data_IF_151853899855
#
_entry.id   IF_151853899855
#
_cell.length_a   1.000
_cell.length_b   1.000
_cell.length_c   1.000
_cell.angle_alpha   90.00
_cell.angle_beta   90.00
_cell.angle_gamma   90.00
#
_symmetry.space_group_name_H-M   'P 1'
#
loop_
_entity.id
_entity.type
_entity.pdbx_description
1 polymer ?
#
# COMPACT_ATOMS: atom_id res chain seq x y z
N UNK A 1 -0.86 -14.63 49.11
CA UNK A 1 -0.29 -13.39 49.72
C UNK A 1 0.69 -13.63 48.52
N UNK A 2 0.80 -12.75 47.44
CA UNK A 2 -0.19 -11.28 47.38
C UNK A 2 -0.14 -11.14 45.88
N UNK A 3 -1.01 -10.74 45.82
CA UNK A 3 -1.67 -10.55 43.86
C UNK A 3 -1.75 -9.01 44.14
N UNK A 4 -0.58 -9.14 42.71
CA UNK A 4 -0.65 -7.76 42.22
C UNK A 4 -1.49 -7.64 40.73
N UNK A 5 -2.50 -6.77 40.04
CA UNK A 5 -3.34 -7.21 39.10
C UNK A 5 -2.86 -5.89 38.21
N UNK A 6 -2.54 -6.10 36.50
CA UNK A 6 -1.63 -5.32 35.41
C UNK A 6 -2.75 -5.38 34.18
N UNK A 7 -3.61 -4.25 34.15
CA UNK A 7 -3.73 -4.22 32.77
C UNK A 7 -4.94 -5.09 32.29
N UNK A 8 -5.89 -4.82 32.36
CA UNK A 8 -6.85 -4.73 31.62
C UNK A 8 -7.27 -4.04 30.00
N UNK A 9 -7.20 -4.43 29.03
CA UNK A 9 -6.69 -3.93 27.76
C UNK A 9 -6.02 -4.33 26.85
N UNK A 10 -4.83 -5.37 27.12
CA UNK A 10 -4.07 -5.78 25.68
C UNK A 10 -5.15 -6.67 24.99
N UNK A 11 -5.51 -6.75 24.23
CA UNK A 11 -6.43 -7.84 23.16
C UNK A 11 -4.90 -8.63 22.34
N UNK A 12 -4.82 -9.56 22.27
CA UNK A 12 -3.47 -10.64 21.51
C UNK A 12 -4.42 -10.49 20.13
N UNK A 13 -4.50 -9.57 19.26
CA UNK A 13 -4.76 -9.90 17.80
C UNK A 13 -3.72 -10.81 17.63
N UNK A 14 -4.13 -11.98 16.67
CA UNK A 14 -3.41 -12.61 16.03
C UNK A 14 -2.79 -12.57 15.08
N UNK A 15 -0.89 -12.81 15.15
CA UNK A 15 -0.06 -12.54 14.46
C UNK A 15 -0.57 -12.51 12.64
N UNK A 16 -0.43 -11.62 12.20
CA UNK A 16 -0.60 -11.16 10.98
C UNK A 16 1.09 -11.87 10.12
N UNK A 17 0.64 -12.54 9.48
CA UNK A 17 1.86 -13.12 8.58
C UNK A 17 1.76 -11.96 7.22
N UNK A 18 2.77 -10.54 7.98
CA UNK A 18 2.85 -9.47 7.01
C UNK A 18 4.11 -10.00 6.03
N UNK A 19 3.90 -10.98 5.04
CA UNK A 19 4.86 -10.72 3.71
C UNK A 19 5.38 -9.62 3.16
N UNK A 20 6.95 -9.98 3.64
CA UNK A 20 7.71 -9.43 2.82
C UNK A 20 7.94 -7.88 2.91
N UNK A 21 8.11 -7.29 4.46
CA UNK A 21 8.55 -6.40 4.39
C UNK A 21 10.29 -6.35 4.68
N UNK A 22 10.81 -4.88 3.63
CA UNK A 22 12.34 -4.59 3.90
C UNK A 22 12.92 -4.78 5.28
N UNK A 23 12.32 -4.47 6.24
CA UNK A 23 12.96 -5.01 7.42
C UNK A 23 12.72 -6.63 8.19
N UNK A 24 11.62 -7.10 7.95
CA UNK A 24 11.80 -8.53 7.97
C UNK A 24 12.60 -9.14 8.11
N UNK A 25 13.45 -9.32 7.03
CA UNK A 25 14.52 -10.80 6.80
C UNK A 25 15.52 -10.10 7.75
N UNK A 26 15.81 -8.90 8.46
CA UNK A 26 16.52 -9.18 9.99
C UNK A 26 15.84 -9.44 10.92
N UNK A 27 14.79 -9.46 11.04
CA UNK A 27 14.05 -9.32 12.10
C UNK A 27 12.78 -10.50 12.18
N UNK A 28 12.72 -11.50 11.17
CA UNK A 28 11.90 -12.34 11.68
C UNK A 28 11.59 -13.11 13.36
N UNK A 29 10.27 -12.82 13.62
CA UNK A 29 10.05 -13.28 14.98
C UNK A 29 10.02 -11.88 15.94
N UNK A 30 10.34 -11.10 15.78
CA UNK A 30 11.11 -10.17 16.93
C UNK A 30 10.30 -8.49 16.72
N UNK A 31 9.61 -8.27 15.50
CA UNK A 31 8.75 -6.97 15.43
C UNK A 31 7.11 -7.79 15.68
N UNK A 32 6.40 -6.38 16.42
CA UNK A 32 4.89 -6.45 16.21
C UNK A 32 4.41 -4.85 16.05
N UNK A 33 3.24 -5.12 15.85
CA UNK A 33 2.71 -3.27 15.97
C UNK A 33 1.88 -3.33 17.07
N UNK A 34 2.34 -2.17 17.74
CA UNK A 34 1.18 -2.19 19.52
C UNK A 34 -0.04 -0.87 18.59
N UNK A 35 -1.23 -1.37 19.23
CA UNK A 35 -1.99 -0.26 18.43
C UNK A 35 -2.50 0.35 20.16
N UNK A 36 -2.58 1.77 20.29
CA UNK A 36 -3.12 2.33 21.55
C UNK A 36 -4.74 2.60 21.67
N UNK A 37 -4.93 1.33 21.50
CA UNK A 37 -6.91 1.69 21.97
C UNK A 37 -7.33 1.70 23.12
N UNK A 38 -8.39 2.78 23.60
CA UNK A 38 -9.33 3.01 24.45
C UNK A 38 -10.96 2.96 23.31
N UNK A 39 -11.48 1.85 24.22
CA UNK A 39 -13.32 1.94 24.15
C UNK A 39 -13.75 3.84 24.34
N UNK A 40 -13.28 4.43 25.51
CA UNK A 40 -13.11 5.61 25.95
C UNK A 40 -12.88 6.57 24.86
N UNK A 41 -11.40 6.31 24.21
CA UNK A 41 -10.80 7.48 23.20
C UNK A 41 -11.65 7.24 21.97
N UNK A 42 -11.75 6.20 21.49
CA UNK A 42 -12.62 6.12 20.35
C UNK A 42 -14.22 7.09 20.47
N UNK A 43 -14.90 7.18 22.04
CA UNK A 43 -15.87 8.23 22.38
C UNK A 43 -15.93 9.49 22.57
N UNK A 44 -14.44 9.66 23.45
CA UNK A 44 -13.94 11.55 23.42
C UNK A 44 -13.60 11.86 22.73
N UNK A 45 -13.02 11.45 21.18
CA UNK A 45 -13.12 12.26 20.02
C UNK A 45 -14.04 12.38 19.00
N UNK A 46 -15.33 11.18 19.34
CA UNK A 46 -16.67 11.70 18.90
C UNK A 46 -17.24 12.54 19.66
N UNK A 47 -16.87 13.12 20.54
CA UNK A 47 -17.15 14.05 21.57
C UNK A 47 -16.07 15.34 21.64
N UNK A 48 -15.41 15.69 20.95
CA UNK A 48 -14.42 16.73 21.12
C UNK A 48 -13.58 17.02 22.23
N UNK A 49 -13.38 16.04 23.01
CA UNK A 49 -12.86 15.94 24.43
C UNK A 49 -11.71 15.72 24.14
N UNK A 50 -10.76 15.89 24.62
CA UNK A 50 -9.35 15.33 24.52
C UNK A 50 -8.55 14.71 25.00
N UNK A 51 -8.17 14.01 24.82
CA UNK A 51 -7.11 12.60 25.26
C UNK A 51 -6.72 13.44 26.80
N UNK A 52 -7.32 12.32 28.14
CA UNK A 52 -6.26 13.56 29.31
C UNK A 52 -4.76 13.16 29.49
N UNK A 53 -4.38 14.19 30.19
CA UNK A 53 -2.69 14.50 30.49
C UNK A 53 -2.15 12.69 30.74
N UNK A 54 -2.43 11.70 31.77
CA UNK A 54 -2.34 10.86 32.09
C UNK A 54 -2.26 9.80 30.81
N UNK A 55 -3.36 9.80 29.64
CA UNK A 55 -2.94 9.05 28.76
C UNK A 55 -1.84 9.77 27.74
N UNK A 56 -1.48 10.59 27.69
CA UNK A 56 -0.25 11.34 27.07
C UNK A 56 0.95 11.02 27.55
N UNK A 57 0.94 10.95 29.40
CA UNK A 57 2.54 10.28 29.49
C UNK A 57 2.38 9.02 29.55
N UNK A 58 1.13 8.25 29.70
CA UNK A 58 1.69 6.82 29.78
C UNK A 58 2.09 6.62 28.23
N UNK A 59 1.71 7.25 26.94
CA UNK A 59 1.68 7.10 25.01
C UNK A 59 3.10 7.63 25.38
N UNK A 60 4.14 8.58 26.20
CA UNK A 60 5.24 9.30 26.12
C UNK A 60 6.26 8.18 26.69
N UNK A 61 5.65 7.50 28.06
CA UNK A 61 6.45 6.01 28.78
C UNK A 61 6.75 5.31 28.03
N UNK A 62 6.03 4.68 26.88
CA UNK A 62 6.05 3.55 25.81
C UNK A 62 6.90 4.04 25.21
N UNK A 63 6.97 5.41 24.76
CA UNK A 63 7.54 6.04 23.70
C UNK A 63 9.28 5.83 24.19
N UNK A 64 9.53 6.50 25.00
CA UNK A 64 10.66 6.52 25.84
C UNK A 64 11.68 5.56 26.49
N UNK A 65 10.63 4.27 27.03
CA UNK A 65 10.72 3.54 27.90
C UNK A 65 10.74 1.50 27.44
N UNK A 66 9.97 1.85 26.23
CA UNK A 66 9.44 0.43 25.41
C UNK A 66 7.90 0.17 26.44
N UNK A 67 8.41 -1.15 26.32
CA UNK A 67 7.42 -2.35 27.36
C UNK A 67 7.96 -3.51 27.41
N UNK A 68 7.72 -4.08 28.43
CA UNK A 68 8.00 -5.49 28.76
C UNK A 68 7.02 -6.29 28.29
N UNK A 69 6.97 -7.70 27.78
CA UNK A 69 6.28 -8.25 27.54
C UNK A 69 6.38 -9.61 27.94
N UNK A 70 6.28 -10.34 28.97
CA UNK A 70 7.11 -12.06 29.21
C UNK A 70 8.63 -11.42 29.95
N UNK A 71 9.48 -12.18 28.90
CA UNK A 71 11.00 -12.50 29.19
C UNK A 71 11.45 -11.58 28.16
N UNK A 72 10.78 -10.42 27.38
CA UNK A 72 11.06 -9.83 26.27
C UNK A 72 11.21 -8.19 26.36
N UNK A 73 11.90 -7.46 26.49
CA UNK A 73 11.87 -5.98 26.39
C UNK A 73 11.58 -5.84 24.45
N UNK A 74 10.41 -4.42 24.97
CA UNK A 74 10.45 -4.03 22.97
C UNK A 74 11.06 -2.76 23.43
N UNK A 75 11.51 -2.08 22.39
CA UNK A 75 11.37 -0.73 22.29
C UNK A 75 10.33 -0.14 21.36
N UNK A 76 10.27 1.19 21.25
CA UNK A 76 10.09 2.11 20.08
C UNK A 76 10.94 1.89 19.00
N UNK A 77 10.30 1.51 17.42
CA UNK A 77 10.80 1.20 16.19
C UNK A 77 10.73 2.34 16.17
N UNK A 78 9.32 2.58 15.24
CA UNK A 78 9.02 3.56 14.10
C UNK A 78 7.59 3.81 13.72
N UNK A 79 7.36 4.83 13.19
CA UNK A 79 5.57 4.34 12.73
C UNK A 79 5.17 5.19 11.40
N UNK A 80 4.19 4.91 10.55
CA UNK A 80 4.03 5.04 9.31
C UNK A 80 3.07 6.46 9.41
N UNK A 81 2.37 7.11 8.35
CA UNK A 81 1.29 7.96 7.73
C UNK A 81 0.00 7.15 7.94
N UNK A 82 -0.35 5.99 7.79
CA UNK A 82 -1.43 4.84 7.75
C UNK A 82 -1.34 4.60 9.83
N UNK A 83 -0.59 4.04 10.24
CA UNK A 83 -0.03 3.81 11.67
C UNK A 83 -0.47 5.11 12.91
N UNK A 84 0.23 6.18 12.21
CA UNK A 84 -0.73 7.57 13.34
C UNK A 84 -1.90 7.42 13.21
N UNK A 85 -2.48 7.15 11.72
CA UNK A 85 -4.24 7.48 11.69
C UNK A 85 -4.87 6.04 12.48
N UNK A 86 -4.42 5.09 12.47
CA UNK A 86 -5.07 3.49 13.12
C UNK A 86 -4.96 4.10 14.76
N UNK A 87 -3.94 4.71 14.89
CA UNK A 87 -3.39 4.98 16.84
C UNK A 87 -2.40 3.78 16.80
N UNK A 88 -1.55 3.37 15.88
CA UNK A 88 -0.81 2.37 16.15
C UNK A 88 0.96 2.65 15.99
N UNK A 89 1.98 2.16 16.44
CA UNK A 89 3.43 1.95 15.81
C UNK A 89 3.96 0.97 15.89
N UNK A 90 5.11 0.25 15.32
CA UNK A 90 6.18 -0.84 15.36
C UNK A 90 6.84 -0.36 16.63
N UNK A 91 6.95 -2.12 17.16
CA UNK A 91 8.14 -1.76 18.11
C UNK A 91 8.65 -3.15 18.07
N UNK A 92 9.96 -3.02 18.87
CA UNK A 92 10.93 -4.05 17.93
C UNK A 92 11.37 -4.86 19.54
N UNK A 93 11.51 -6.14 19.82
CA UNK A 93 12.56 -6.45 20.38
C UNK A 93 14.09 -6.83 20.80
N UNK A 94 14.37 -6.24 21.30
CA UNK A 94 15.81 -6.14 21.41
C UNK A 94 16.58 -7.18 22.03
N UNK A 95 17.53 -7.22 21.20
CA UNK A 95 18.55 -8.44 21.65
C UNK A 95 20.07 -8.35 21.68
N UNK A 96 21.06 -9.32 21.65
CA UNK A 96 22.29 -8.89 22.53
C UNK A 96 23.19 -8.26 21.58
N UNK A 97 23.00 -8.48 19.86
CA UNK A 97 23.48 -8.21 18.85
C UNK A 97 22.69 -6.90 18.04
N UNK A 98 21.65 -6.71 18.04
CA UNK A 98 20.59 -5.89 17.51
C UNK A 98 19.63 -5.29 18.32
N UNK A 99 19.22 -4.04 18.22
CA UNK A 99 18.44 -2.68 18.80
C UNK A 99 17.30 -2.07 17.96
N UNK A 100 16.82 -1.57 18.42
CA UNK A 100 16.01 -0.55 17.37
C UNK A 100 16.52 0.68 17.25
N UNK A 101 17.51 1.01 17.68
CA UNK A 101 18.53 2.61 17.11
C UNK A 101 19.16 1.67 15.96
N UNK A 102 20.00 0.95 16.15
CA UNK A 102 20.43 0.12 15.10
C UNK A 102 19.94 0.33 13.88
N UNK A 103 18.57 -0.57 14.09
CA UNK A 103 17.61 -0.81 12.66
C UNK A 103 17.72 0.92 12.08
N UNK A 104 17.22 1.79 13.19
CA UNK A 104 16.78 3.15 12.48
C UNK A 104 17.91 3.71 11.70
N UNK A 105 19.61 3.41 12.20
CA UNK A 105 20.46 4.19 11.37
C UNK A 105 20.96 3.01 10.68
N UNK A 106 19.93 1.90 10.15
CA UNK A 106 20.13 1.14 8.85
C UNK A 106 19.17 1.46 7.99
N UNK A 107 17.66 2.17 8.65
CA UNK A 107 17.32 2.37 7.59
C UNK A 107 17.72 4.18 6.89
N UNK A 108 18.45 4.39 7.23
CA UNK A 108 18.52 5.49 6.83
C UNK A 108 19.17 7.16 8.10
N UNK A 109 19.76 7.78 7.58
CA UNK A 109 19.92 9.44 7.91
C UNK A 109 18.95 10.18 7.91
N UNK A 110 17.94 10.44 8.99
CA UNK A 110 16.38 11.44 8.82
C UNK A 110 16.85 12.37 9.68
N UNK A 111 17.94 12.65 10.06
CA UNK A 111 18.39 13.92 10.92
C UNK A 111 17.84 15.21 10.38
N UNK A 112 18.07 15.52 8.72
CA UNK A 112 18.08 16.87 8.91
C UNK A 112 16.13 16.91 8.12
N UNK A 113 15.03 16.01 8.69
CA UNK A 113 13.79 16.13 8.46
C UNK A 113 12.84 16.68 9.89
N UNK A 114 13.05 18.01 9.61
CA UNK A 114 12.47 18.76 10.86
C UNK A 114 11.10 18.51 10.58
N UNK A 115 10.27 18.15 9.18
CA UNK A 115 8.38 18.00 9.09
C UNK A 115 8.46 16.96 9.49
N UNK A 116 7.34 16.48 10.90
CA UNK A 116 6.96 15.11 10.99
C UNK A 116 6.52 14.21 10.31
N UNK A 117 5.13 14.73 9.06
CA UNK A 117 4.93 13.82 8.62
C UNK A 117 5.74 13.55 7.06
N UNK A 118 6.45 14.12 7.05
CA UNK A 118 7.57 13.95 5.77
C UNK A 118 8.63 12.96 6.47
N UNK A 119 9.02 13.14 7.73
CA UNK A 119 9.35 12.51 7.99
C UNK A 119 8.67 10.97 8.74
N UNK A 120 7.89 10.61 8.89
CA UNK A 120 6.61 9.94 8.82
C UNK A 120 6.63 9.32 7.49
N UNK A 121 6.95 9.55 6.50
CA UNK A 121 6.63 9.29 4.87
C UNK A 121 8.08 8.67 4.75
N UNK A 122 9.02 9.31 5.45
CA UNK A 122 10.67 8.47 4.83
C UNK A 122 11.23 7.25 5.64
N UNK A 123 10.25 7.08 7.02
CA UNK A 123 10.51 6.25 7.74
C UNK A 123 9.86 4.57 7.27
N UNK A 124 8.13 5.30 6.94
CA UNK A 124 7.50 4.04 5.74
C UNK A 124 8.31 3.71 4.35
N UNK A 125 8.85 4.39 4.18
CA UNK A 125 10.20 4.18 3.10
C UNK A 125 11.08 3.03 2.89
N UNK A 126 10.85 2.17 4.71
CA UNK A 126 11.39 0.84 4.97
C UNK A 126 10.57 0.39 5.04
N UNK A 127 9.29 0.14 5.16
CA UNK A 127 8.08 -0.35 5.70
C UNK A 127 7.45 -0.53 4.49
N UNK A 128 7.34 -0.90 3.43
CA UNK A 128 6.36 -0.97 2.25
C UNK A 128 6.77 -2.50 1.87
N UNK A 129 5.76 -3.31 1.14
CA UNK A 129 6.04 -4.39 0.48
C UNK A 129 6.87 -4.23 -1.02
N UNK A 130 7.96 -5.11 -1.10
CA UNK A 130 8.56 -4.60 -2.56
C UNK A 130 9.03 -6.24 -3.03
N UNK A 131 9.20 -6.11 -4.20
CA UNK A 131 9.70 -7.20 -4.58
C UNK A 131 11.38 -7.21 -4.54
N UNK A 132 12.20 -8.12 -4.08
CA UNK A 132 13.17 -8.16 -4.03
C UNK A 132 14.13 -8.67 -5.39
N UNK A 133 14.67 -7.55 -6.18
CA UNK A 133 15.20 -7.98 -7.56
C UNK A 133 16.85 -8.16 -7.30
N UNK A 134 16.94 -9.70 -6.75
CA UNK A 134 18.40 -9.32 -6.04
C UNK A 134 19.52 -9.01 -7.17
N UNK A 135 19.82 -8.13 -6.64
CA UNK A 135 20.86 -7.30 -7.23
C UNK A 135 21.48 -6.20 -6.07
N UNK A 136 22.52 -6.34 -5.52
CA UNK A 136 23.36 -4.92 -5.04
C UNK A 136 23.47 -4.20 -6.11
N UNK A 137 23.38 -2.84 -6.47
CA UNK A 137 24.21 -2.17 -7.62
C UNK A 137 25.36 -1.29 -6.96
N UNK A 138 26.43 -1.51 -7.07
CA UNK A 138 27.79 -1.17 -6.93
C UNK A 138 26.97 0.84 -7.22
N UNK A 139 28.24 1.11 -6.24
CA UNK A 139 28.34 2.68 -6.26
C UNK A 139 29.09 3.29 -7.50
N UNK A 140 29.61 2.47 -7.59
CA UNK A 140 30.77 2.18 -9.61
C UNK A 140 29.60 1.87 -10.59
N UNK A 141 28.56 1.29 -10.03
CA UNK A 141 27.75 1.33 -11.81
C UNK A 141 26.05 2.14 -11.57
N UNK A 142 26.36 3.17 -11.03
CA UNK A 142 25.86 4.32 -10.91
C UNK A 142 26.00 5.93 -11.43
N UNK A 143 25.31 6.17 -12.49
CA UNK A 143 25.62 8.14 -12.76
C UNK A 143 24.64 8.67 -12.28
N UNK A 144 25.10 9.63 -11.87
CA UNK A 144 24.51 10.51 -11.49
C UNK A 144 23.89 11.54 -12.54
N UNK A 145 23.23 11.86 -12.98
CA UNK A 145 22.31 12.51 -13.84
C UNK A 145 21.63 13.68 -13.55
N UNK A 146 21.64 14.87 -14.29
CA UNK A 146 20.77 16.20 -13.77
C UNK A 146 19.72 15.93 -13.77
N UNK A 147 18.52 17.17 -13.16
CA UNK A 147 17.22 17.04 -13.50
C UNK A 147 16.53 17.47 -14.61
N UNK A 148 15.71 16.77 -15.32
CA UNK A 148 15.49 17.36 -17.00
C UNK A 148 13.94 17.78 -16.56
N UNK A 149 13.17 18.82 -17.18
CA UNK A 149 12.29 19.02 -16.94
C UNK A 149 10.96 18.35 -18.44
N UNK A 150 10.24 17.33 -18.29
CA UNK A 150 9.42 16.50 -19.15
C UNK A 150 10.11 15.28 -20.09
N UNK A 151 9.49 14.21 -20.78
CA UNK A 151 8.20 13.12 -20.16
C UNK A 151 8.08 12.17 -21.05
N UNK A 152 7.82 10.82 -21.08
CA UNK A 152 7.44 9.64 -20.23
C UNK A 152 7.51 8.05 -20.88
N UNK A 153 8.89 7.11 -19.76
CA UNK A 153 8.76 5.89 -20.11
C UNK A 153 9.59 5.55 -18.62
N UNK A 154 9.07 4.12 -17.98
CA UNK A 154 9.56 3.78 -16.79
C UNK A 154 8.90 2.82 -15.61
N UNK A 155 9.62 2.15 -14.99
CA UNK A 155 9.42 1.10 -13.85
C UNK A 155 9.49 2.12 -12.24
N UNK A 156 8.54 2.05 -11.16
CA UNK A 156 8.84 2.50 -9.63
C UNK A 156 9.63 1.48 -8.53
N UNK A 157 10.58 2.74 -7.83
CA UNK A 157 11.78 2.01 -7.25
C UNK A 157 11.96 2.55 -5.63
N UNK A 158 12.62 1.73 -4.98
CA UNK A 158 13.54 2.07 -3.67
C UNK A 158 14.95 2.15 -4.12
N UNK A 159 15.95 2.55 -3.50
CA UNK A 159 17.40 2.22 -3.54
C UNK A 159 18.12 3.42 -3.05
N UNK A 160 18.89 3.15 -1.30
CA UNK A 160 19.56 4.24 -0.84
C UNK A 160 18.95 5.77 -0.24
N UNK A 161 17.73 5.20 0.01
CA UNK A 161 17.25 6.78 0.13
C UNK A 161 16.60 7.36 -1.33
N UNK A 162 17.05 7.12 -2.03
CA UNK A 162 16.23 7.68 -3.60
C UNK A 162 14.85 6.75 -3.81
N UNK A 163 14.04 7.53 -4.06
CA UNK A 163 12.91 7.02 -4.62
C UNK A 163 12.29 8.28 -5.82
N UNK A 164 11.63 7.02 -6.91
CA UNK A 164 11.70 7.84 -8.46
C UNK A 164 11.06 6.43 -9.61
N UNK A 165 11.04 6.79 -10.22
CA UNK A 165 10.47 5.73 -11.53
C UNK A 165 11.67 5.89 -12.17
N UNK A 166 12.32 4.83 -12.86
CA UNK A 166 13.31 4.49 -13.93
C UNK A 166 13.44 3.89 -14.85
N UNK A 167 13.32 4.68 -16.24
CA UNK A 167 13.21 3.56 -17.85
C UNK A 167 14.67 2.49 -18.07
N UNK A 168 14.02 1.59 -18.69
CA UNK A 168 14.86 0.99 -19.54
C UNK A 168 15.43 1.40 -20.73
N UNK A 169 16.56 2.15 -20.54
CA UNK A 169 17.81 2.79 -21.11
C UNK A 169 18.84 1.87 -22.46
N UNK A 170 18.22 1.58 -23.58
CA UNK A 170 19.31 0.40 -24.20
C UNK A 170 20.51 0.54 -24.28
N UNK A 171 20.85 1.88 -24.33
CA UNK A 171 21.93 2.55 -24.92
C UNK A 171 22.93 3.48 -23.76
N UNK A 172 22.42 2.96 -22.64
CA UNK A 172 22.97 3.14 -21.45
C UNK A 172 24.20 2.51 -20.61
N UNK A 173 25.68 2.81 -20.29
CA UNK A 173 26.66 1.85 -19.95
C UNK A 173 25.86 1.57 -18.56
N UNK A 174 25.37 2.01 -18.26
CA UNK A 174 25.20 1.98 -16.30
C UNK A 174 23.73 1.23 -16.17
N UNK A 175 24.05 0.71 -14.78
CA UNK A 175 22.73 -0.47 -14.44
C UNK A 175 21.66 0.43 -13.71
N UNK A 176 21.95 1.85 -13.54
CA UNK A 176 20.96 2.54 -12.84
C UNK A 176 21.19 4.11 -12.86
N UNK A 177 20.59 4.86 -13.42
CA UNK A 177 21.03 6.26 -13.38
C UNK A 177 20.31 7.12 -12.32
N UNK A 178 20.34 7.61 -11.44
CA UNK A 178 20.00 8.36 -10.70
C UNK A 178 19.74 9.86 -10.41
N UNK A 179 18.93 10.82 -10.07
CA UNK A 179 18.84 12.13 -10.28
C UNK A 179 18.26 12.84 -8.43
N UNK A 180 18.87 13.70 -8.71
CA UNK A 180 19.19 14.78 -7.10
C UNK A 180 17.31 14.85 -6.94
N UNK A 181 16.69 15.06 -7.74
CA UNK A 181 15.18 14.85 -7.04
C UNK A 181 15.00 14.04 -6.77
N UNK A 182 15.09 12.88 -6.69
CA UNK A 182 15.49 11.45 -6.73
C UNK A 182 15.80 10.82 -5.34
N UNK A 183 16.95 11.97 -4.79
CA UNK A 183 17.15 11.33 -3.13
C UNK A 183 16.18 12.00 -1.84
N UNK A 184 16.15 11.37 -1.25
CA UNK A 184 15.37 11.82 -0.02
C UNK A 184 15.31 11.96 1.41
N UNK A 185 16.54 11.18 1.82
CA UNK A 185 16.94 11.41 3.09
C UNK A 185 18.56 10.12 2.64
N UNK A 186 19.44 10.26 3.26
CA UNK A 186 21.43 9.86 2.43
C UNK A 186 21.04 8.19 3.57
N UNK A 187 21.73 7.55 2.83
CA UNK A 187 21.69 5.83 3.34
C UNK A 187 23.08 4.97 2.25
N UNK A 188 23.51 4.63 3.48
CA UNK A 188 24.40 3.56 2.66
C UNK A 188 23.95 2.28 2.26
N UNK A 189 22.67 2.07 2.23
CA UNK A 189 22.11 0.77 1.58
C UNK A 189 22.09 0.83 -0.18
N UNK A 190 22.56 -0.31 -0.49
CA UNK A 190 22.58 -0.10 -1.88
C UNK A 190 22.36 -1.71 -2.57
N UNK A 191 21.00 -1.56 -1.52
CA UNK A 191 19.90 -2.88 -2.55
C UNK A 191 18.82 -2.02 -3.49
N UNK A 192 18.23 -2.54 -4.06
CA UNK A 192 17.03 -2.03 -5.18
C UNK A 192 16.10 -2.54 -5.42
N UNK A 193 14.76 -2.12 -5.18
CA UNK A 193 13.84 -3.01 -4.81
C UNK A 193 12.77 -2.13 -5.63
N UNK A 194 12.21 -3.09 -6.80
CA UNK A 194 10.73 -2.80 -7.37
C UNK A 194 9.97 -3.14 -6.96
N UNK A 195 8.81 -1.96 -6.62
CA UNK A 195 7.70 -1.80 -6.05
C UNK A 195 6.24 -2.25 -6.80
N UNK A 196 6.66 -1.78 -8.25
CA UNK A 196 5.87 -2.05 -9.37
C UNK A 196 6.55 -1.95 -11.03
N UNK A 197 6.41 -2.87 -11.51
CA UNK A 197 6.59 -2.78 -12.83
C UNK A 197 5.76 -1.86 -13.75
N UNK A 198 5.97 -2.18 -15.04
CA UNK A 198 4.94 -1.12 -16.24
C UNK A 198 3.74 -2.73 -16.61
N UNK A 199 2.76 -2.24 -16.21
CA UNK A 199 1.60 -3.72 -16.73
C UNK A 199 0.41 -2.96 -16.60
N UNK A 200 -0.54 -3.52 -17.84
CA UNK A 200 -2.33 -3.11 -17.89
C UNK A 200 -2.47 -2.79 -16.54
N UNK A 201 -2.91 -1.85 -16.40
CA UNK A 201 -3.97 -1.48 -15.14
C UNK A 201 -5.49 -1.16 -15.86
N UNK A 202 -6.81 -1.55 -15.78
CA UNK A 202 -7.65 -0.78 -16.17
C UNK A 202 -8.15 0.29 -15.35
N UNK A 203 -8.68 1.97 -16.27
CA UNK A 203 -8.91 2.52 -15.70
C UNK A 203 -10.78 2.72 -15.24
N UNK A 204 -10.81 3.29 -14.42
CA UNK A 204 -12.31 3.41 -13.61
C UNK A 204 -12.31 5.47 -13.41
N UNK A 205 -13.39 5.78 -13.30
CA UNK A 205 -13.79 6.93 -13.09
C UNK A 205 -13.96 6.75 -11.20
N UNK A 206 -13.92 8.09 -11.13
CA UNK A 206 -14.36 8.25 -9.69
C UNK A 206 -15.25 9.74 -9.74
N UNK A 207 -15.24 9.25 -8.33
CA UNK A 207 -16.19 10.84 -7.97
C UNK A 207 -15.58 11.95 -8.13
N UNK A 208 -14.42 12.62 -7.91
CA UNK A 208 -13.24 13.17 -7.84
C UNK A 208 -13.07 13.44 -9.45
N UNK A 209 -12.92 12.12 -10.31
CA UNK A 209 -12.63 12.67 -11.67
C UNK A 209 -13.65 13.67 -12.69
N UNK A 210 -15.13 12.42 -12.35
CA UNK A 210 -16.13 12.78 -12.37
C UNK A 210 -16.48 14.11 -12.00
N UNK A 211 -16.61 15.12 -11.20
CA UNK A 211 -16.15 16.29 -10.55
C UNK A 211 -15.55 16.78 -11.71
N UNK A 212 -13.91 16.79 -11.70
CA UNK A 212 -13.12 17.63 -12.29
C UNK A 212 -13.59 17.77 -13.98
N UNK A 213 -13.81 16.58 -14.59
CA UNK A 213 -14.54 16.67 -15.83
C UNK A 213 -15.90 17.40 -15.88
N UNK A 214 -16.37 17.26 -15.09
CA UNK A 214 -17.90 18.38 -15.09
C UNK A 214 -17.98 19.88 -15.02
N UNK A 215 -16.55 20.35 -14.47
CA UNK A 215 -16.03 21.90 -14.13
C UNK A 215 -15.36 21.96 -15.15
N UNK A 216 -14.90 20.62 -16.31
CA UNK A 216 -14.37 20.90 -17.88
C UNK A 216 -15.60 21.29 -18.63
N UNK A 217 -16.23 21.02 -18.69
CA UNK A 217 -17.65 21.03 -19.39
C UNK A 217 -18.34 19.81 -19.64
N UNK A 218 -17.93 19.18 -19.72
CA UNK A 218 -18.71 17.13 -19.56
C UNK A 218 -19.97 17.03 -19.06
N UNK A 219 -21.02 17.63 -20.05
CA UNK A 219 -22.44 17.44 -19.50
C UNK A 219 -22.55 16.33 -18.82
N UNK A 220 -23.49 16.09 -17.95
CA UNK A 220 -23.57 15.26 -16.66
C UNK A 220 -24.27 13.88 -16.73
N UNK A 221 -25.27 13.69 -18.04
CA UNK A 221 -25.91 12.90 -18.76
C UNK A 221 -24.80 11.61 -19.56
N UNK A 222 -23.15 12.67 -19.97
CA UNK A 222 -22.27 11.17 -20.45
C UNK A 222 -21.83 10.15 -19.03
N UNK A 223 -21.78 10.74 -17.94
CA UNK A 223 -21.45 9.86 -16.49
C UNK A 223 -22.66 9.46 -16.34
N UNK A 224 -24.32 9.67 -16.51
CA UNK A 224 -25.23 8.81 -16.26
C UNK A 224 -25.29 7.66 -17.55
N UNK A 225 -25.08 8.17 -18.64
CA UNK A 225 -24.80 7.11 -19.63
C UNK A 225 -23.91 5.92 -19.23
N UNK A 226 -22.33 6.31 -19.00
CA UNK A 226 -21.79 5.27 -18.10
C UNK A 226 -21.96 4.40 -17.25
N UNK A 227 -22.68 5.01 -16.62
CA UNK A 227 -23.36 4.23 -14.97
C UNK A 227 -24.14 3.38 -15.56
N UNK A 228 -25.37 3.95 -16.80
CA UNK A 228 -26.19 2.81 -17.46
C UNK A 228 -25.87 1.34 -18.21
N UNK A 229 -24.42 1.72 -18.62
CA UNK A 229 -23.50 1.32 -19.85
C UNK A 229 -23.16 0.15 -18.54
N UNK A 230 -22.50 0.90 -17.31
CA UNK A 230 -22.01 -0.40 -16.67
C UNK A 230 -22.97 -1.38 -15.80
N UNK A 231 -23.99 -0.85 -15.33
CA UNK A 231 -25.37 -1.30 -14.68
C UNK A 231 -26.15 -2.46 -15.69
N UNK A 232 -25.96 -2.65 -16.79
CA UNK A 232 -26.45 -3.25 -17.84
C UNK A 232 -25.36 -4.51 -18.29
N UNK A 233 -24.37 -4.10 -18.44
CA UNK A 233 -23.21 -4.95 -17.82
C UNK A 233 -23.06 -5.81 -17.28
N UNK A 234 -23.19 -5.18 -15.93
CA UNK A 234 -23.32 -6.40 -14.66
C UNK A 234 -24.25 -7.20 -14.23
N UNK A 235 -25.71 -6.42 -15.01
CA UNK A 235 -26.81 -7.60 -15.12
C UNK A 235 -26.32 -8.68 -15.77
N UNK A 236 -25.99 -8.61 -16.89
CA UNK A 236 -26.34 -9.66 -17.59
C UNK A 236 -25.24 -10.95 -17.56
N UNK A 237 -24.34 -10.58 -16.41
CA UNK A 237 -23.22 -11.45 -15.89
C UNK A 237 -24.09 -12.90 -15.18
N UNK A 238 -25.08 -13.08 -14.73
CA UNK A 238 -25.98 -14.53 -14.78
C UNK A 238 -26.42 -14.82 -16.10
N UNK A 239 -26.67 -14.19 -17.04
CA UNK A 239 -27.68 -14.86 -18.51
C UNK A 239 -26.44 -14.88 -19.27
N UNK A 240 -25.39 -14.83 -19.57
CA UNK A 240 -24.34 -14.65 -20.44
C UNK A 240 -23.33 -15.55 -20.23
N UNK A 241 -22.66 -16.50 -20.20
CA UNK A 241 -21.37 -16.90 -20.11
C UNK A 241 -20.14 -16.27 -20.59
N UNK A 242 -20.12 -15.71 -21.12
CA UNK A 242 -18.64 -14.62 -21.77
C UNK A 242 -18.66 -13.52 -20.94
N UNK A 243 -20.03 -13.02 -20.27
CA UNK A 243 -20.29 -12.06 -19.43
C UNK A 243 -19.63 -12.36 -17.82
N UNK A 244 -19.56 -13.98 -17.76
CA UNK A 244 -19.77 -14.11 -16.63
C UNK A 244 -18.01 -14.24 -16.80
N UNK A 245 -16.97 -14.92 -17.63
CA UNK A 245 -15.89 -15.39 -17.82
C UNK A 245 -15.18 -13.34 -17.68
N UNK A 246 -15.92 -12.45 -18.18
CA UNK A 246 -15.35 -11.05 -18.15
C UNK A 246 -15.29 -10.54 -16.91
N UNK A 247 -16.60 -11.03 -15.82
CA UNK A 247 -16.38 -10.78 -14.80
C UNK A 247 -15.98 -11.28 -13.86
N UNK A 248 -14.92 -13.03 -13.88
CA UNK A 248 -13.71 -13.74 -12.91
C UNK A 248 -12.53 -13.12 -13.66
N UNK A 249 -12.69 -12.31 -14.84
CA UNK A 249 -11.16 -11.33 -15.38
C UNK A 249 -11.02 -10.44 -14.35
N UNK A 250 -11.95 -9.75 -13.78
CA UNK A 250 -12.52 -8.81 -12.90
C UNK A 250 -12.49 -8.83 -11.51
N UNK A 251 -12.37 -9.87 -10.86
CA UNK A 251 -11.93 -10.76 -9.83
C UNK A 251 -10.13 -10.37 -9.26
N UNK A 252 -10.10 -10.58 -8.28
CA UNK A 252 -8.83 -10.99 -7.63
C UNK A 252 -8.38 -11.96 -8.45
N UNK A 253 -7.20 -11.83 -9.25
CA UNK A 253 -6.48 -13.54 -9.20
C UNK A 253 -6.14 -14.41 -8.69
N UNK A 254 -6.27 -15.80 -8.50
CA UNK A 254 -6.28 -16.43 -7.73
C UNK A 254 -6.85 -17.83 -7.55
N UNK A 255 -6.16 -19.26 -6.77
CA UNK A 255 -7.00 -20.40 -7.24
C UNK A 255 -8.47 -20.38 -7.58
N UNK A 256 -9.13 -19.42 -6.26
CA UNK A 256 -10.56 -19.46 -6.36
C UNK A 256 -11.28 -18.92 -7.50
N UNK A 257 -10.27 -18.08 -8.39
CA UNK A 257 -10.65 -17.74 -9.86
C UNK A 257 -11.20 -18.62 -10.79
N UNK A 258 -9.71 -19.38 -10.67
CA UNK A 258 -9.59 -20.19 -12.04
C UNK A 258 -10.48 -21.28 -11.57
N UNK A 259 -11.14 -21.96 -10.64
CA UNK A 259 -12.03 -23.00 -10.02
C UNK A 259 -13.47 -22.26 -10.48
N UNK A 260 -13.73 -21.09 -10.46
CA UNK A 260 -15.02 -20.80 -10.80
C UNK A 260 -15.02 -20.33 -12.66
N UNK A 261 -13.86 -20.37 -13.17
CA UNK A 261 -13.59 -20.39 -14.55
C UNK A 261 -14.11 -21.88 -14.81
N UNK A 262 -13.12 -22.87 -14.82
CA UNK A 262 -13.79 -24.08 -14.88
C UNK A 262 -14.94 -24.56 -14.92
N UNK A 263 -15.55 -24.34 -13.34
CA UNK A 263 -17.39 -24.76 -13.27
C UNK A 263 -18.23 -23.79 -14.36
N UNK A 264 -17.47 -22.36 -14.72
CA UNK A 264 -18.58 -21.89 -15.77
C UNK A 264 -17.87 -22.76 -17.15
N UNK A 265 -16.99 -23.21 -17.24
CA UNK A 265 -16.74 -24.04 -18.38
C UNK A 265 -17.31 -25.55 -18.37
N UNK A 266 -17.81 -25.98 -17.13
CA UNK A 266 -18.52 -27.16 -17.24
C UNK A 266 -19.98 -26.81 -16.70
N UNK A 267 -20.63 -25.57 -16.99
CA UNK A 267 -21.83 -25.28 -16.92
C UNK A 267 -22.44 -24.84 -18.06
N UNK A 268 -23.46 -24.80 -18.40
CA UNK A 268 -24.10 -24.61 -19.75
C UNK A 268 -24.85 -23.15 -19.65
N UNK A 269 -24.94 -22.54 -18.23
CA UNK A 269 -25.49 -20.97 -18.02
C UNK A 269 -24.80 -21.19 -16.84
N UNK A 270 -24.68 -20.10 -16.59
CA UNK A 270 -24.10 -19.38 -15.41
C UNK A 270 -25.10 -19.21 -13.67
N UNK A 271 -25.93 -19.57 -13.73
CA UNK A 271 -26.75 -19.58 -12.79
C UNK A 271 -27.18 -21.27 -12.72
N UNK A 272 -26.81 -21.98 -13.91
CA UNK A 272 -27.09 -23.65 -13.80
C UNK A 272 -26.86 -24.51 -12.23
N UNK A 273 -25.27 -23.81 -11.92
CA UNK A 273 -24.77 -24.41 -10.48
C UNK A 273 -25.09 -23.48 -9.19
N UNK A 274 -25.19 -24.06 -8.16
CA UNK A 274 -25.95 -23.13 -7.32
C UNK A 274 -24.77 -21.89 -6.59
N UNK A 275 -23.37 -22.63 -6.72
CA UNK A 275 -22.76 -21.85 -6.16
C UNK A 275 -21.81 -21.06 -7.37
N UNK A 276 -20.95 -20.95 -8.79
CA UNK A 276 -21.33 -20.62 -8.88
C UNK A 276 -22.25 -19.18 -9.12
N UNK A 277 -23.32 -19.57 -9.52
CA UNK A 277 -24.82 -18.25 -9.27
C UNK A 277 -24.08 -17.83 -8.27
N UNK A 278 -23.82 -17.92 -7.06
CA UNK A 278 -23.70 -17.63 -5.54
C UNK A 278 -22.87 -16.31 -5.47
N UNK A 279 -21.59 -17.17 -6.26
CA UNK A 279 -20.57 -16.11 -6.33
C UNK A 279 -20.73 -15.00 -7.67
N UNK A 280 -21.11 -15.18 -8.19
CA UNK A 280 -21.24 -14.23 -9.35
C UNK A 280 -22.38 -13.28 -9.00
N UNK A 281 -23.83 -13.58 -8.28
CA UNK A 281 -24.37 -12.46 -7.51
C UNK A 281 -24.32 -11.73 -6.86
N UNK A 282 -22.97 -12.27 -5.97
CA UNK A 282 -21.75 -11.94 -4.81
C UNK A 282 -20.99 -10.16 -5.54
N UNK A 283 -20.21 -10.86 -6.50
CA UNK A 283 -19.76 -10.37 -7.16
C UNK A 283 -20.34 -8.82 -7.69
N UNK A 284 -21.51 -9.40 -8.35
CA UNK A 284 -22.50 -8.36 -8.92
C UNK A 284 -22.82 -7.34 -8.17
N UNK A 285 -23.33 -7.91 -7.07
CA UNK A 285 -23.76 -6.81 -5.82
C UNK A 285 -22.64 -6.01 -5.36
N UNK A 286 -20.93 -6.96 -5.29
CA UNK A 286 -19.84 -6.02 -4.74
C UNK A 286 -19.90 -4.68 -5.74
N UNK A 287 -19.83 -5.42 -7.20
CA UNK A 287 -19.98 -4.10 -7.92
C UNK A 287 -20.98 -2.55 -8.14
N UNK A 288 -21.78 -3.54 -7.81
CA UNK A 288 -23.21 -2.38 -7.38
C UNK A 288 -23.16 -1.10 -6.44
N UNK A 289 -22.27 -2.13 -5.36
CA UNK A 289 -22.24 -1.24 -4.21
C UNK A 289 -20.69 -0.48 -3.95
N UNK A 290 -19.85 -0.81 -5.44
CA UNK A 290 -18.41 0.44 -5.80
C UNK A 290 -19.14 0.95 -6.49
N UNK A 291 -20.22 0.94 -7.61
CA UNK A 291 -20.92 2.16 -8.29
C UNK A 291 -21.53 3.00 -7.42
N UNK A 292 -22.29 2.38 -6.48
CA UNK A 292 -22.81 3.34 -5.58
C UNK A 292 -21.88 4.13 -5.02
N UNK A 293 -21.45 3.77 -3.94
CA UNK A 293 -20.51 4.27 -2.96
C UNK A 293 -19.12 5.21 -2.96
N UNK A 294 -18.48 4.94 -4.33
CA UNK A 294 -17.35 5.50 -4.93
C UNK A 294 -17.51 6.17 -6.12
N UNK A 295 -18.79 5.82 -7.28
CA UNK A 295 -18.65 5.86 -8.00
C UNK A 295 -17.77 5.66 -9.29
N UNK A 296 -17.38 4.17 -9.24
CA UNK A 296 -16.79 3.40 -9.21
C UNK A 296 -16.79 2.95 -10.94
N UNK A 297 -16.87 3.60 -11.92
CA UNK A 297 -17.09 3.17 -13.35
C UNK A 297 -16.02 2.79 -14.32
N UNK A 298 -16.53 1.85 -14.78
CA UNK A 298 -15.40 1.26 -15.92
C UNK A 298 -15.13 1.97 -17.00
N UNK A 299 -13.96 2.45 -17.92
CA UNK A 299 -13.76 3.18 -19.01
C UNK A 299 -13.01 2.10 -19.72
N UNK A 300 -13.54 1.37 -20.56
CA UNK A 300 -12.75 0.40 -21.41
C UNK A 300 -11.52 0.90 -22.31
N UNK A 301 -11.72 1.94 -22.80
CA UNK A 301 -11.18 2.81 -23.74
C UNK A 301 -10.06 3.74 -23.01
N UNK A 302 -9.80 3.41 -21.83
CA UNK A 302 -8.87 4.24 -20.69
C UNK A 302 -8.32 3.15 -20.03
N UNK A 303 -6.73 3.66 -19.42
CA UNK A 303 -5.84 2.32 -18.60
C UNK A 303 -5.23 3.73 -17.97
N UNK A 304 -4.72 3.28 -16.77
CA UNK A 304 -3.95 3.70 -16.02
C UNK A 304 -2.81 3.42 -16.42
N UNK A 305 -1.77 4.12 -16.18
CA UNK A 305 -0.21 4.24 -16.73
C UNK A 305 0.47 4.36 -15.85
N UNK A 306 1.71 4.25 -16.03
CA UNK A 306 2.98 4.66 -14.81
C UNK A 306 3.67 6.02 -16.18
N UNK A 307 3.80 7.23 -15.32
CA UNK A 307 3.79 8.24 -15.92
C UNK A 307 5.78 8.12 -15.46
N UNK A 308 6.85 8.61 -16.16
CA UNK A 308 7.93 8.87 -16.14
C UNK A 308 8.72 9.72 -16.99
N UNK A 309 10.00 9.62 -17.53
CA UNK A 309 10.46 10.89 -18.38
C UNK A 309 10.77 9.88 -19.97
N UNK A 310 10.77 10.72 -20.92
CA UNK A 310 12.09 10.16 -22.34
C UNK A 310 12.52 11.09 -22.11
N UNK A 311 14.14 10.16 -22.24
CA UNK A 311 15.59 10.47 -22.14
C UNK A 311 16.05 10.79 -23.79
N UNK A 312 15.26 10.67 -24.43
CA UNK A 312 15.27 10.67 -26.21
C UNK A 312 15.10 11.65 -26.37
N UNK A 313 14.09 12.90 -26.00
CA UNK A 313 13.96 13.66 -26.68
C UNK A 313 12.95 13.70 -27.81
N UNK A 314 11.79 12.97 -28.10
CA UNK A 314 11.39 12.26 -29.36
C UNK A 314 9.88 12.39 -29.73
N UNK A 315 9.28 13.17 -28.56
CA UNK A 315 7.83 13.24 -28.51
C UNK A 315 7.54 14.27 -28.32
#
# INVERSE_FOLDING_TARGET
MSSQSIGKGIHKCAPRLITDLHVCELVHGFMFTIEFWSSVFKSLWKLNLGPTPEFYERILSTLRYGIVIGDKEFDFLAFSSSQLRDNSLWMFASTANLNADVIREWMGNFRSIRNVATYARRLDQSFGPSTETISTVGMDEIDFIPDIEVVKGGHQIRYGGYKGVVAVDPSSPWKLSLRPSMLKYDSENTKLDVLAWSKYQPCFMNRQIIILLSTLGVKDHVFEKKQREAVAQLDTILDDPLRAEEALDLMSPGENTNILKELLRCADQPDGEPFLSMMLQTFRASKLLDLRVRSRIFVPKARQMMGCLDETGSL
#
